data_IF_561643670202
#
_entry.id   IF_561643670202
#
_cell.length_a   1.000
_cell.length_b   1.000
_cell.length_c   1.000
_cell.angle_alpha   90.00
_cell.angle_beta   90.00
_cell.angle_gamma   90.00
#
_symmetry.space_group_name_H-M   'P 1'
#
loop_
_entity.id
_entity.type
_entity.pdbx_description
1 polymer ?
#
# COMPACT_ATOMS: atom_id res chain seq x y z
N UNK A 1 -17.00 25.79 16.40
CA UNK A 1 -15.71 27.00 16.52
C UNK A 1 -14.57 26.14 17.36
N UNK A 2 -14.70 25.53 18.21
CA UNK A 2 -13.49 24.72 18.85
C UNK A 2 -12.91 23.75 18.12
N UNK A 3 -13.41 22.62 17.82
CA UNK A 3 -12.92 21.54 16.83
C UNK A 3 -12.07 21.82 15.53
N UNK A 4 -13.12 22.86 14.59
CA UNK A 4 -11.99 23.74 13.20
C UNK A 4 -10.57 24.24 13.68
N UNK A 5 -11.04 24.94 15.10
CA UNK A 5 -9.74 25.65 15.62
C UNK A 5 -8.69 24.58 16.09
N UNK A 6 -8.80 23.73 16.49
CA UNK A 6 -8.19 22.11 16.91
C UNK A 6 -7.67 21.83 15.45
N UNK A 7 -8.19 21.40 14.83
CA UNK A 7 -7.18 20.71 13.65
C UNK A 7 -6.44 22.01 13.16
N UNK A 8 -6.91 23.05 13.05
CA UNK A 8 -6.10 23.87 11.99
C UNK A 8 -4.52 24.45 12.87
N UNK A 9 -4.95 24.09 14.38
CA UNK A 9 -3.53 24.69 15.40
C UNK A 9 -2.98 22.95 15.63
N UNK A 10 -3.66 21.75 15.37
CA UNK A 10 -2.77 20.80 16.44
C UNK A 10 -2.10 20.00 15.25
N UNK A 11 -2.77 20.05 13.90
CA UNK A 11 -2.05 19.55 12.87
C UNK A 11 -2.20 18.12 13.02
N UNK A 12 -2.92 17.88 13.49
CA UNK A 12 -3.28 15.93 13.89
C UNK A 12 -3.33 15.72 12.23
N UNK A 13 -2.72 14.32 12.15
CA UNK A 13 -3.36 13.41 10.85
C UNK A 13 -4.27 12.98 11.56
N UNK A 14 -5.62 13.05 10.19
CA UNK A 14 -6.92 12.34 10.45
C UNK A 14 -7.05 11.01 9.78
N UNK A 15 -7.92 10.18 9.98
CA UNK A 15 -8.21 9.16 8.86
C UNK A 15 -10.03 9.31 8.77
N UNK A 16 -10.10 9.23 7.42
CA UNK A 16 -11.22 9.75 7.02
C UNK A 16 -12.16 8.13 7.04
N UNK A 17 -13.80 8.34 7.00
CA UNK A 17 -14.45 7.24 6.27
C UNK A 17 -15.78 8.49 5.35
N UNK A 18 -15.64 7.48 4.18
CA UNK A 18 -16.41 8.10 3.63
C UNK A 18 -18.00 7.29 3.14
N UNK A 19 -19.04 7.49 2.96
CA UNK A 19 -20.53 7.00 2.84
C UNK A 19 -20.88 7.70 1.43
N UNK A 20 -21.74 7.51 0.37
CA UNK A 20 -22.57 8.05 -0.45
C UNK A 20 -23.71 7.05 -1.21
N UNK A 21 -25.01 8.29 -0.99
CA UNK A 21 -26.28 6.92 -1.32
C UNK A 21 -27.04 8.12 -2.01
N UNK A 22 -27.91 7.43 -3.02
CA UNK A 22 -29.23 8.08 -2.96
C UNK A 22 -30.26 8.02 -2.41
N UNK A 23 -31.57 8.97 -2.37
CA UNK A 23 -32.36 9.15 -0.99
C UNK A 23 -33.37 8.74 -2.18
N UNK A 24 -34.37 8.10 -1.80
CA UNK A 24 -35.88 7.63 -2.10
C UNK A 24 -35.95 8.99 -3.14
N UNK A 25 -35.59 10.51 -3.00
CA UNK A 25 -36.32 11.33 -3.55
C UNK A 25 -35.06 11.48 -4.83
N UNK A 26 -34.51 10.56 -5.16
CA UNK A 26 -33.58 10.72 -6.08
C UNK A 26 -32.31 11.81 -5.92
N UNK A 27 -31.87 12.14 -4.90
CA UNK A 27 -30.81 12.99 -4.15
C UNK A 27 -29.85 12.51 -3.70
N UNK A 28 -28.70 12.67 -4.01
CA UNK A 28 -27.34 11.91 -3.89
C UNK A 28 -26.81 12.80 -2.62
N UNK A 29 -26.35 12.23 -1.58
CA UNK A 29 -26.04 12.70 -0.32
C UNK A 29 -24.42 12.00 -0.16
N UNK A 30 -23.34 12.62 0.57
CA UNK A 30 -22.24 11.92 0.83
C UNK A 30 -22.32 12.46 2.40
N UNK A 31 -21.24 11.72 3.18
CA UNK A 31 -21.03 11.63 4.38
C UNK A 31 -19.61 11.71 4.17
N UNK A 32 -18.72 12.86 5.41
CA UNK A 32 -17.24 12.89 5.45
C UNK A 32 -17.52 12.88 6.93
N UNK A 33 -16.39 11.19 7.52
CA UNK A 33 -16.67 11.69 9.25
C UNK A 33 -14.87 10.79 9.49
N UNK A 34 -14.00 11.92 10.08
CA UNK A 34 -12.99 12.13 10.71
C UNK A 34 -13.13 11.02 11.88
N UNK A 35 -11.40 10.36 11.42
CA UNK A 35 -11.44 9.83 13.17
C UNK A 35 -10.16 10.25 13.40
N UNK A 36 -9.76 10.52 14.85
CA UNK A 36 -8.64 10.86 14.86
C UNK A 36 -8.08 10.48 16.86
N UNK A 37 -7.24 10.75 16.79
CA UNK A 37 -6.67 10.63 18.63
C UNK A 37 -6.01 12.03 18.79
N UNK A 38 -6.58 12.56 19.79
CA UNK A 38 -6.01 13.62 20.46
C UNK A 38 -4.83 13.88 21.36
N UNK A 39 -4.29 14.84 21.90
CA UNK A 39 -3.19 15.31 22.67
C UNK A 39 -3.73 14.08 24.05
N UNK A 40 -4.57 14.26 24.69
CA UNK A 40 -4.96 12.98 25.92
C UNK A 40 -5.50 11.63 25.49
N UNK A 41 -4.93 11.51 24.73
CA UNK A 41 -5.42 9.82 23.96
C UNK A 41 -6.59 9.22 23.81
N UNK A 42 -7.22 10.36 23.81
CA UNK A 42 -8.72 9.93 23.65
C UNK A 42 -9.07 9.66 22.10
N UNK A 43 -9.53 8.31 21.37
CA UNK A 43 -10.21 8.16 20.26
C UNK A 43 -11.76 9.23 19.77
N UNK A 44 -11.32 10.00 18.75
CA UNK A 44 -12.63 10.73 18.34
C UNK A 44 -13.12 10.58 17.14
N UNK A 45 -14.49 9.90 16.64
CA UNK A 45 -15.20 9.91 15.71
C UNK A 45 -15.98 11.27 15.58
N UNK A 46 -15.73 11.97 14.48
CA UNK A 46 -16.66 13.02 13.96
C UNK A 46 -17.01 13.22 12.31
N UNK A 47 -18.15 13.44 12.61
CA UNK A 47 -19.20 14.30 11.32
C UNK A 47 -18.33 15.28 10.82
N UNK A 48 -17.82 15.53 9.53
CA UNK A 48 -17.23 16.78 9.01
C UNK A 48 -18.00 17.10 7.93
N UNK A 49 -18.84 17.02 7.44
CA UNK A 49 -20.09 16.91 6.53
C UNK A 49 -20.96 16.10 6.57
N UNK A 50 -21.70 16.70 6.35
CA UNK A 50 -23.22 15.82 5.51
C UNK A 50 -23.78 16.51 4.49
N UNK A 51 -23.45 16.25 3.19
CA UNK A 51 -23.69 17.27 2.29
C UNK A 51 -24.51 16.62 1.02
N UNK A 52 -25.14 17.13 0.66
CA UNK A 52 -25.75 16.83 -1.22
C UNK A 52 -24.61 17.08 -2.06
N UNK A 53 -24.72 16.03 -3.04
CA UNK A 53 -23.58 15.81 -4.08
C UNK A 53 -24.39 15.81 -5.33
N UNK A 54 -24.14 16.69 -6.39
CA UNK A 54 -24.75 16.00 -7.78
C UNK A 54 -24.80 15.36 -8.51
N UNK A 55 -23.94 14.17 -8.31
CA UNK A 55 -23.39 12.80 -9.03
C UNK A 55 -22.46 11.86 -8.13
N UNK A 56 -22.35 10.96 -8.15
CA UNK A 56 -21.88 9.76 -7.66
C UNK A 56 -20.26 9.87 -8.53
N UNK A 57 -19.96 10.82 -9.33
CA UNK A 57 -18.60 10.85 -10.50
C UNK A 57 -17.78 10.79 -9.13
N UNK A 58 -16.44 10.20 -9.83
CA UNK A 58 -15.35 10.28 -8.61
C UNK A 58 -14.57 11.70 -8.50
N UNK A 59 -14.51 12.36 -9.75
CA UNK A 59 -14.47 14.26 -9.54
C UNK A 59 -15.34 14.76 -8.29
N UNK A 60 -16.38 14.60 -8.25
CA UNK A 60 -17.45 15.21 -7.72
C UNK A 60 -17.21 15.28 -6.25
N UNK A 61 -17.13 13.66 -6.15
CA UNK A 61 -16.14 13.37 -4.92
C UNK A 61 -15.25 13.72 -4.27
N UNK A 62 -14.11 13.87 -4.94
CA UNK A 62 -12.89 14.14 -5.00
C UNK A 62 -13.14 15.77 -4.31
N UNK A 63 -13.79 16.13 -4.97
CA UNK A 63 -14.05 17.85 -4.89
C UNK A 63 -14.40 18.02 -3.50
N UNK A 64 -15.48 17.25 -2.78
CA UNK A 64 -16.60 17.60 -1.84
C UNK A 64 -15.49 16.98 -0.60
N UNK A 65 -14.70 15.76 -0.79
CA UNK A 65 -13.44 15.75 0.25
C UNK A 65 -12.66 17.01 0.33
N UNK A 66 -12.12 17.25 -1.12
CA UNK A 66 -11.35 18.45 -1.03
C UNK A 66 -11.74 19.81 -0.32
N UNK A 67 -12.95 20.16 -0.09
CA UNK A 67 -13.41 21.19 0.45
C UNK A 67 -13.91 20.89 1.46
N UNK A 68 -13.86 20.07 2.49
CA UNK A 68 -14.28 19.07 3.62
C UNK A 68 -12.81 19.86 4.27
N UNK A 69 -11.73 18.94 3.58
CA UNK A 69 -10.25 19.08 4.21
C UNK A 69 -9.82 20.79 4.55
N UNK A 70 -9.89 21.57 3.30
CA UNK A 70 -9.82 23.36 3.51
C UNK A 70 -10.63 23.61 4.33
N UNK A 71 -12.15 23.70 4.37
CA UNK A 71 -12.99 24.31 5.05
C UNK A 71 -12.75 23.85 7.38
N UNK A 72 -11.95 22.60 7.43
CA UNK A 72 -11.87 22.06 8.21
C UNK A 72 -10.20 22.43 8.72
N UNK A 73 -9.17 22.76 7.78
CA UNK A 73 -7.82 23.36 7.70
C UNK A 73 -7.01 21.72 8.29
N UNK A 74 -7.69 21.13 7.66
CA UNK A 74 -6.55 19.58 7.60
C UNK A 74 -5.75 19.04 6.87
N UNK A 75 -5.02 19.22 6.93
CA UNK A 75 -3.60 19.23 5.51
C UNK A 75 -2.76 17.90 5.56
N UNK A 76 -3.27 16.99 6.91
CA UNK A 76 -2.35 15.74 6.64
C UNK A 76 -3.45 15.02 7.38
N UNK A 77 -3.95 13.84 5.93
CA UNK A 77 -4.44 12.31 6.21
C UNK A 77 -3.48 10.88 5.98
N UNK A 78 -4.31 10.04 7.18
CA UNK A 78 -3.37 9.00 6.53
C UNK A 78 -4.02 7.73 6.01
N UNK A 79 -5.58 8.07 6.61
CA UNK A 79 -6.07 6.35 5.46
C UNK A 79 -7.72 7.25 4.92
N UNK A 80 -8.05 6.87 3.71
CA UNK A 80 -9.35 7.16 3.66
C UNK A 80 -9.75 6.26 3.52
N UNK A 81 -11.01 5.30 4.01
CA UNK A 81 -11.83 4.13 3.68
C UNK A 81 -13.03 4.60 3.37
N UNK A 82 -13.29 3.93 2.07
CA UNK A 82 -14.76 4.06 1.01
C UNK A 82 -15.20 2.73 1.00
N UNK A 83 -16.44 2.77 0.62
CA UNK A 83 -17.16 1.18 -0.23
C UNK A 83 -16.67 0.74 -0.70
N UNK A 84 -17.45 -0.02 -1.75
CA UNK A 84 -16.73 -0.66 -3.18
C UNK A 84 -17.14 -0.11 -4.02
N UNK A 85 -17.04 0.91 -4.42
CA UNK A 85 -17.56 1.79 -5.33
C UNK A 85 -16.49 2.57 -6.66
N UNK A 86 -16.65 1.86 -8.14
CA UNK A 86 -15.25 1.95 -8.91
C UNK A 86 -15.32 3.83 -9.44
N UNK A 87 -15.86 4.62 -9.02
CA UNK A 87 -15.54 6.07 -8.73
C UNK A 87 -14.73 6.51 -7.76
N UNK A 88 -15.03 5.39 -6.57
CA UNK A 88 -13.86 6.09 -5.23
C UNK A 88 -12.27 5.98 -5.96
N UNK A 89 -11.93 5.08 -6.87
CA UNK A 89 -10.43 4.93 -7.49
C UNK A 89 -10.25 6.35 -8.18
N UNK A 90 -10.95 7.07 -8.70
CA UNK A 90 -10.89 8.53 -9.12
C UNK A 90 -10.67 9.60 -8.20
N UNK A 91 -11.25 9.59 -7.58
CA UNK A 91 -11.79 10.12 -6.02
C UNK A 91 -10.70 10.06 -5.01
N UNK A 92 -10.13 9.04 -4.93
CA UNK A 92 -8.80 8.95 -4.12
C UNK A 92 -7.87 9.78 -4.64
N UNK A 93 -7.31 9.16 -5.88
CA UNK A 93 -6.20 9.57 -6.88
C UNK A 93 -6.40 11.20 -7.16
N UNK A 94 -8.05 11.95 -7.42
CA UNK A 94 -7.69 13.38 -7.03
C UNK A 94 -7.38 13.67 -5.76
N UNK A 95 -8.01 13.34 -4.57
CA UNK A 95 -7.27 13.76 -2.94
C UNK A 95 -6.12 13.57 -2.77
N UNK A 96 -5.56 12.47 -2.88
CA UNK A 96 -4.02 12.44 -3.07
C UNK A 96 -3.47 13.39 -3.86
N UNK A 97 -3.31 13.63 -5.06
CA UNK A 97 -2.85 14.63 -5.50
C UNK A 97 -3.46 15.93 -5.22
N UNK A 98 -4.13 16.41 -4.58
CA UNK A 98 -4.31 17.52 -3.76
C UNK A 98 -3.62 17.62 -2.80
N UNK A 99 -3.26 16.46 -1.90
CA UNK A 99 -3.04 16.70 -0.62
C UNK A 99 -1.29 16.89 -0.95
N UNK A 100 -0.60 16.10 -1.80
CA UNK A 100 0.78 16.13 -2.12
C UNK A 100 0.78 17.72 -2.80
N UNK A 101 0.01 17.89 -3.05
CA UNK A 101 0.18 19.66 -3.80
C UNK A 101 0.17 20.75 -2.69
N UNK A 102 -0.35 19.81 -1.25
CA UNK A 102 -0.40 21.64 -0.22
C UNK A 102 0.64 21.44 0.70
N UNK A 103 1.27 19.89 0.95
CA UNK A 103 2.54 20.15 1.62
C UNK A 103 3.24 18.53 1.41
N UNK A 104 4.44 18.73 1.44
CA UNK A 104 5.69 17.40 1.15
C UNK A 104 4.67 16.09 1.87
N UNK A 105 4.37 16.28 2.97
CA UNK A 105 3.56 15.20 3.74
C UNK A 105 1.92 15.24 3.77
N UNK A 106 1.26 15.47 2.87
CA UNK A 106 -0.01 15.63 3.25
C UNK A 106 -0.55 14.26 3.24
N UNK A 107 -0.50 13.31 2.17
CA UNK A 107 -0.62 11.63 2.58
C UNK A 107 0.66 11.49 2.46
N UNK A 108 0.22 10.16 3.65
CA UNK A 108 1.21 8.91 3.97
C UNK A 108 2.39 8.64 2.92
N UNK A 109 3.62 8.35 2.44
CA UNK A 109 3.95 8.23 1.47
C UNK A 109 3.94 8.24 0.42
N UNK A 110 3.20 9.93 0.01
CA UNK A 110 2.63 10.82 -1.51
C UNK A 110 1.35 9.59 -1.53
N UNK A 111 0.82 8.88 -1.06
CA UNK A 111 -0.18 7.96 -1.34
C UNK A 111 0.92 6.94 -2.33
N UNK A 112 1.35 6.27 -2.20
CA UNK A 112 2.24 5.22 -2.82
C UNK A 112 2.67 4.60 -1.98
N UNK A 113 1.32 3.43 -1.22
CA UNK A 113 2.01 1.94 -0.41
C UNK A 113 2.60 1.27 -0.61
N UNK A 114 3.34 1.08 -2.09
CA UNK A 114 3.92 -0.22 -2.34
C UNK A 114 5.03 0.77 -3.40
N UNK A 115 6.24 0.67 -2.79
CA UNK A 115 7.71 0.55 -3.68
C UNK A 115 7.17 0.92 -5.14
N UNK A 116 7.97 1.97 -6.11
CA UNK A 116 7.33 1.41 -7.76
C UNK A 116 8.52 0.14 -7.82
N UNK A 117 9.15 -0.41 -7.50
CA UNK A 117 9.67 -1.56 -7.74
C UNK A 117 9.47 -2.87 -7.18
N UNK A 118 8.28 -3.02 -6.59
CA UNK A 118 7.05 -4.02 -5.66
C UNK A 118 6.56 -3.86 -6.74
N UNK A 119 6.13 -2.62 -7.30
CA UNK A 119 4.84 -2.46 -7.97
C UNK A 119 5.08 -3.32 -9.37
N UNK A 120 6.41 -3.43 -10.50
CA UNK A 120 7.04 -3.36 -11.63
C UNK A 120 7.05 -4.71 -11.44
N UNK A 121 7.60 -5.33 -10.23
CA UNK A 121 8.03 -7.01 -10.40
C UNK A 121 6.35 -7.57 -10.05
N UNK A 122 5.67 -6.71 -9.53
CA UNK A 122 4.18 -7.26 -8.95
C UNK A 122 3.32 -7.32 -10.43
N UNK A 123 3.48 -6.09 -11.53
CA UNK A 123 2.98 -6.39 -12.79
C UNK A 123 3.80 -7.36 -13.94
N UNK A 124 5.04 -7.77 -13.79
CA UNK A 124 5.54 -8.73 -14.37
C UNK A 124 4.90 -10.29 -14.03
N UNK A 125 4.70 -10.73 -12.64
CA UNK A 125 4.29 -11.74 -12.34
C UNK A 125 2.56 -11.61 -12.46
N UNK A 126 1.75 -10.78 -12.74
CA UNK A 126 0.68 -10.84 -13.19
C UNK A 126 0.73 -10.83 -14.51
N UNK A 127 1.48 -10.35 -15.45
CA UNK A 127 2.00 -10.96 -16.95
C UNK A 127 1.81 -12.67 -16.77
N UNK A 128 2.69 -13.03 -16.19
CA UNK A 128 2.77 -14.35 -16.22
C UNK A 128 1.90 -15.14 -15.78
N UNK A 129 0.78 -14.73 -15.02
CA UNK A 129 -0.19 -15.57 -14.03
C UNK A 129 -1.40 -15.35 -14.90
N UNK A 130 -1.45 -14.12 -15.88
CA UNK A 130 -2.82 -13.94 -16.61
C UNK A 130 -3.55 -14.81 -17.60
N UNK A 131 -2.52 -15.54 -17.61
CA UNK A 131 -3.10 -16.98 -18.73
C UNK A 131 -2.28 -18.05 -18.46
N UNK A 132 -2.69 -19.57 -18.97
CA UNK A 132 -2.25 -20.57 -18.70
C UNK A 132 -0.99 -20.44 -19.39
N UNK A 133 -1.48 -20.46 -21.09
CA UNK A 133 -0.99 -20.31 -21.76
C UNK A 133 0.44 -19.48 -21.34
N UNK A 134 0.87 -18.40 -20.80
CA UNK A 134 1.77 -17.57 -20.39
C UNK A 134 2.68 -18.33 -19.57
N UNK A 135 1.62 -18.79 -18.47
CA UNK A 135 2.55 -19.00 -17.10
C UNK A 135 3.33 -20.76 -18.07
N UNK A 136 2.71 -21.51 -19.18
CA UNK A 136 3.34 -22.39 -19.49
C UNK A 136 4.61 -22.10 -20.17
N UNK A 137 4.29 -21.09 -21.14
CA UNK A 137 5.64 -20.89 -21.95
C UNK A 137 6.75 -20.12 -20.74
N UNK A 138 6.48 -19.79 -19.41
CA UNK A 138 7.73 -19.13 -18.62
C UNK A 138 8.25 -20.14 -17.91
N UNK A 139 7.24 -21.25 -17.53
CA UNK A 139 7.92 -22.63 -17.03
C UNK A 139 9.18 -23.60 -18.03
N UNK A 140 8.31 -22.78 -19.41
CA UNK A 140 9.84 -23.64 -20.18
C UNK A 140 11.02 -22.81 -19.79
N UNK A 141 10.88 -21.58 -20.16
CA UNK A 141 12.08 -20.53 -20.03
C UNK A 141 12.99 -20.89 -19.15
N UNK A 142 12.26 -21.37 -17.93
CA UNK A 142 12.62 -21.47 -16.79
C UNK A 142 13.81 -23.04 -16.97
N UNK A 143 12.76 -23.88 -17.11
CA UNK A 143 13.47 -25.41 -17.47
C UNK A 143 14.63 -25.04 -18.54
N UNK A 144 14.73 -24.67 -19.14
CA UNK A 144 15.87 -24.21 -20.32
C UNK A 144 17.00 -23.29 -19.36
N UNK A 145 17.03 -22.18 -18.44
CA UNK A 145 17.84 -22.02 -17.92
C UNK A 145 18.44 -22.81 -16.54
N UNK A 146 17.96 -24.01 -16.32
CA UNK A 146 18.45 -24.89 -15.42
C UNK A 146 18.55 -24.71 -14.24
N UNK A 147 17.18 -23.31 -14.08
CA UNK A 147 17.58 -23.05 -12.52
C UNK A 147 16.02 -24.08 -11.73
N UNK A 148 17.46 -24.64 -10.47
CA UNK A 148 16.72 -25.64 -9.88
C UNK A 148 15.38 -25.37 -8.61
N UNK A 149 14.35 -24.42 -9.54
CA UNK A 149 13.48 -24.25 -8.67
C UNK A 149 11.81 -24.84 -10.20
N UNK A 150 11.00 -25.29 -9.78
CA UNK A 150 9.71 -25.44 -10.43
C UNK A 150 9.31 -24.44 -11.28
N UNK A 151 9.71 -23.12 -11.25
CA UNK A 151 9.23 -21.90 -12.28
C UNK A 151 7.50 -21.03 -11.23
N UNK A 152 7.12 -22.17 -9.95
CA UNK A 152 6.20 -21.37 -9.50
C UNK A 152 6.32 -19.75 -9.22
N UNK A 153 5.67 -19.12 -9.71
CA UNK A 153 5.74 -17.68 -9.42
C UNK A 153 3.88 -17.31 -8.46
N UNK A 154 3.98 -16.26 -7.36
CA UNK A 154 2.78 -16.40 -6.63
C UNK A 154 2.68 -15.14 -6.54
N UNK A 155 1.25 -14.44 -7.31
CA UNK A 155 0.85 -12.98 -7.04
C UNK A 155 0.69 -12.66 -5.78
N UNK A 156 0.93 -11.79 -5.10
CA UNK A 156 0.76 -10.80 -3.91
C UNK A 156 -0.82 -10.75 -3.40
N UNK A 157 -1.24 -10.42 -2.33
CA UNK A 157 -2.81 -9.95 -1.59
C UNK A 157 -1.64 -8.91 -1.16
N UNK A 158 -2.07 -7.20 -1.87
CA UNK A 158 -1.31 -5.85 -1.55
C UNK A 158 -1.66 -5.35 -0.19
N UNK A 159 -2.96 -5.93 0.56
CA UNK A 159 -2.89 -5.62 2.03
C UNK A 159 -2.31 -7.04 2.73
N UNK A 160 -1.95 -7.57 2.50
CA UNK A 160 -0.62 -8.80 3.33
C UNK A 160 0.33 -8.99 3.02
N UNK A 161 1.60 -8.04 3.64
CA UNK A 161 3.14 -8.26 3.88
C UNK A 161 3.05 -9.68 3.25
N UNK A 162 3.07 -10.71 4.23
CA UNK A 162 3.22 -12.06 4.37
C UNK A 162 3.19 -12.59 2.78
N UNK A 163 2.15 -12.18 1.76
CA UNK A 163 2.14 -12.44 0.90
C UNK A 163 3.04 -11.65 -0.42
N UNK A 164 3.36 -10.49 -0.62
CA UNK A 164 4.05 -9.82 -0.72
C UNK A 164 5.62 -10.38 -0.97
N UNK A 165 5.97 -10.74 0.72
CA UNK A 165 7.46 -11.28 0.73
C UNK A 165 7.58 -12.89 -0.23
N UNK A 166 6.02 -13.39 0.30
CA UNK A 166 6.63 -14.98 -1.25
C UNK A 166 6.40 -14.51 -2.38
N UNK A 167 5.59 -13.17 -3.21
CA UNK A 167 5.82 -13.21 -4.01
C UNK A 167 7.59 -12.58 -4.39
N UNK A 168 8.20 -11.43 -3.50
CA UNK A 168 9.27 -11.31 -3.98
C UNK A 168 10.11 -12.12 -3.94
N UNK A 169 10.22 -13.24 -2.87
CA UNK A 169 11.06 -14.25 -2.53
C UNK A 169 11.22 -15.18 -3.95
N UNK A 170 9.86 -15.55 -4.23
CA UNK A 170 9.63 -16.32 -5.33
C UNK A 170 10.47 -15.85 -7.08
N UNK A 171 9.90 -14.54 -7.15
CA UNK A 171 10.51 -13.27 -8.28
C UNK A 171 11.82 -13.78 -8.71
N UNK A 172 12.67 -13.06 -7.20
CA UNK A 172 13.54 -12.69 -7.83
C UNK A 172 14.73 -13.85 -7.74
N UNK A 173 14.60 -15.39 -7.51
CA UNK A 173 14.84 -16.36 -7.71
C UNK A 173 14.83 -16.45 -9.35
N UNK A 174 13.87 -15.99 -10.19
CA UNK A 174 13.54 -15.92 -11.23
C UNK A 174 13.87 -14.85 -12.17
N UNK A 175 14.61 -13.76 -11.94
CA UNK A 175 15.10 -12.40 -12.32
C UNK A 175 15.76 -12.78 -13.56
N UNK A 176 16.00 -13.51 -14.12
CA UNK A 176 17.07 -13.99 -15.45
C UNK A 176 16.01 -14.42 -16.52
N UNK A 177 15.14 -15.32 -15.92
CA UNK A 177 13.80 -15.59 -16.98
C UNK A 177 12.71 -14.90 -17.08
N UNK A 178 12.34 -13.69 -16.13
CA UNK A 178 11.56 -12.27 -16.16
C UNK A 178 13.00 -11.46 -17.56
N UNK A 179 14.08 -11.37 -17.19
CA UNK A 179 14.67 -10.26 -18.05
C UNK A 179 14.43 -11.03 -19.33
N UNK A 180 14.97 -12.54 -19.56
CA UNK A 180 15.06 -12.68 -20.95
C UNK A 180 13.41 -12.48 -21.31
N UNK A 181 12.41 -12.77 -21.28
CA UNK A 181 11.14 -12.71 -21.02
C UNK A 181 10.87 -11.12 -21.74
N UNK A 182 11.17 -10.14 -21.18
CA UNK A 182 11.50 -8.77 -22.10
C UNK A 182 12.02 -8.62 -22.76
N UNK A 183 13.41 -9.65 -23.24
CA UNK A 183 14.09 -9.78 -24.53
C UNK A 183 13.30 -10.26 -25.71
N UNK A 184 12.99 -11.11 -25.22
CA UNK A 184 12.29 -12.02 -26.34
C UNK A 184 10.32 -12.49 -27.11
N UNK A 185 9.72 -11.54 -25.58
CA UNK A 185 8.64 -12.11 -26.01
C UNK A 185 7.69 -10.08 -26.10
N UNK A 186 7.52 -10.00 -27.72
CA UNK A 186 7.16 -9.01 -27.65
C UNK A 186 5.61 -8.65 -27.16
N UNK A 187 4.86 -9.56 -26.66
CA UNK A 187 3.62 -9.59 -25.92
C UNK A 187 4.09 -9.05 -24.17
N UNK A 188 4.85 -9.51 -23.84
CA UNK A 188 5.67 -8.69 -22.26
C UNK A 188 5.64 -7.49 -22.35
N UNK A 189 6.83 -6.96 -23.54
CA UNK A 189 7.07 -5.21 -24.30
C UNK A 189 5.98 -4.97 -24.33
N UNK A 190 4.46 -5.52 -24.95
CA UNK A 190 3.78 -4.31 -25.43
C UNK A 190 2.59 -4.23 -23.95
N UNK A 191 2.70 -5.59 -23.35
CA UNK A 191 1.94 -5.13 -21.78
C UNK A 191 2.18 -3.54 -20.95
N UNK A 192 3.28 -3.23 -21.15
CA UNK A 192 4.25 -2.49 -20.07
C UNK A 192 3.77 -0.64 -20.76
N UNK A 193 3.97 -1.11 -22.41
CA UNK A 193 3.72 0.04 -22.99
C UNK A 193 1.99 0.11 -23.62
N UNK A 194 1.04 -0.69 -23.26
CA UNK A 194 0.30 -0.76 -23.20
C UNK A 194 -0.66 -0.29 -21.79
N UNK A 195 -1.50 1.27 -21.86
CA UNK A 195 -1.84 2.18 -20.54
C UNK A 195 -3.16 0.94 -19.99
N UNK A 196 -3.22 1.28 -18.40
CA UNK A 196 -4.13 0.44 -18.26
C UNK A 196 -4.80 1.89 -17.31
N UNK A 197 -6.01 1.85 -17.97
CA UNK A 197 -6.87 3.28 -17.13
C UNK A 197 -6.54 4.64 -17.42
N UNK A 198 -5.62 4.86 -19.02
CA UNK A 198 -4.82 5.98 -19.33
C UNK A 198 -3.94 6.15 -18.57
N UNK A 199 -3.33 5.21 -17.90
CA UNK A 199 -2.03 5.00 -16.73
C UNK A 199 -0.83 4.12 -17.06
N UNK A 200 0.16 4.61 -17.89
CA UNK A 200 1.05 3.93 -17.90
C UNK A 200 1.51 2.78 -16.78
N UNK A 201 1.45 1.70 -16.95
CA UNK A 201 1.69 0.61 -15.82
C UNK A 201 3.54 0.55 -15.69
N UNK A 202 3.55 0.62 -14.54
CA UNK A 202 5.61 0.90 -14.19
C UNK A 202 5.82 -0.90 -13.83
N UNK A 203 6.95 -0.62 -14.84
CA UNK A 203 8.01 -1.84 -15.47
C UNK A 203 7.93 -1.65 -17.20
N UNK A 204 8.64 -2.47 -17.61
CA UNK A 204 9.09 -3.63 -17.26
C UNK A 204 10.00 -3.48 -16.17
N UNK A 205 10.32 -4.57 -14.81
CA UNK A 205 11.68 -4.54 -13.91
C UNK A 205 12.78 -4.63 -14.32
N UNK A 206 13.66 -3.39 -13.83
CA UNK A 206 14.53 -3.03 -14.05
C UNK A 206 15.74 -3.64 -13.38
N UNK A 207 16.68 -3.37 -13.08
CA UNK A 207 18.45 -3.72 -11.91
C UNK A 207 17.93 -3.76 -10.80
N UNK A 208 17.78 -2.06 -10.92
CA UNK A 208 17.36 -1.49 -9.70
C UNK A 208 16.16 -1.69 -9.08
N UNK A 209 15.10 -2.33 -9.68
CA UNK A 209 13.84 -2.26 -9.04
C UNK A 209 13.97 -4.39 -8.51
N UNK A 210 15.04 -5.13 -9.07
CA UNK A 210 15.39 -6.56 -8.17
C UNK A 210 16.18 -6.13 -6.98
N UNK A 211 17.37 -5.18 -7.26
CA UNK A 211 18.37 -5.16 -5.83
C UNK A 211 17.34 -4.64 -5.09
N UNK A 212 16.88 -3.06 -5.27
CA UNK A 212 15.50 -2.61 -4.42
C UNK A 212 14.65 -4.28 -3.96
N UNK A 213 14.17 -5.32 -4.82
CA UNK A 213 13.51 -6.43 -3.98
C UNK A 213 13.80 -7.50 -3.12
N UNK A 214 15.58 -7.21 -3.01
CA UNK A 214 16.75 -7.63 -1.92
C UNK A 214 16.20 -7.15 -0.71
N UNK A 215 16.83 -5.95 -1.01
CA UNK A 215 16.19 -5.29 0.44
C UNK A 215 14.70 -5.12 0.85
N UNK A 216 13.68 -4.91 -0.19
CA UNK A 216 12.48 -5.52 0.81
C UNK A 216 12.41 -7.05 1.36
N UNK A 217 13.35 -8.01 0.47
CA UNK A 217 12.80 -9.50 1.29
C UNK A 217 13.54 -9.61 2.50
N UNK A 218 15.07 -9.06 2.84
CA UNK A 218 15.15 -8.74 3.88
C UNK A 218 15.02 -8.28 5.08
N UNK A 219 13.61 -7.07 4.85
CA UNK A 219 12.97 -6.28 5.91
C UNK A 219 11.82 -7.37 5.96
N UNK A 220 11.29 -7.72 5.03
CA UNK A 220 9.69 -8.74 4.97
C UNK A 220 10.48 -10.18 6.03
N UNK A 221 11.48 -10.56 5.72
CA UNK A 221 11.49 -12.37 6.10
C UNK A 221 11.44 -12.38 7.96
N UNK A 222 11.90 -10.96 8.44
CA UNK A 222 11.67 -11.61 10.18
C UNK A 222 10.36 -11.02 10.30
N UNK A 223 9.43 -10.43 9.68
CA UNK A 223 7.92 -10.43 10.04
C UNK A 223 7.67 -12.02 9.73
N UNK A 224 7.62 -12.15 8.56
CA UNK A 224 6.96 -13.88 8.29
C UNK A 224 7.43 -14.68 8.87
N UNK A 225 8.67 -14.55 9.25
CA UNK A 225 8.94 -16.15 10.41
C UNK A 225 8.51 -15.67 11.45
N UNK A 226 7.99 -14.37 12.19
CA UNK A 226 7.27 -14.33 13.46
C UNK A 226 5.86 -14.24 13.17
N UNK A 227 5.33 -14.62 12.00
CA UNK A 227 3.83 -14.54 11.91
C UNK A 227 3.86 -15.98 11.56
N UNK A 228 5.05 -16.56 10.73
CA UNK A 228 4.31 -18.18 10.90
C UNK A 228 4.48 -18.74 12.46
N UNK A 229 4.99 -18.03 13.08
CA UNK A 229 5.65 -18.64 14.92
C UNK A 229 4.25 -18.81 15.47
N UNK A 230 3.42 -17.68 15.43
CA UNK A 230 2.44 -16.99 15.87
C UNK A 230 0.89 -17.81 15.30
N UNK A 231 0.93 -18.04 13.59
CA UNK A 231 -0.23 -18.78 13.34
C UNK A 231 -0.10 -20.50 13.75
N UNK A 232 0.91 -20.97 14.28
CA UNK A 232 1.23 -21.99 14.36
C UNK A 232 -0.18 -22.69 15.90
N UNK A 233 -0.88 -23.39 15.49
CA UNK A 233 -2.27 -24.05 16.13
C UNK A 233 -1.95 -25.05 16.93
N UNK A 234 -0.70 -25.49 16.72
CA UNK A 234 -0.15 -26.68 17.42
C UNK A 234 0.56 -26.70 18.27
N UNK A 235 0.96 -25.81 18.34
CA UNK A 235 2.32 -25.40 20.06
C UNK A 235 1.88 -24.49 20.38
N UNK A 236 2.41 -24.12 21.98
CA UNK A 236 1.94 -23.10 22.49
C UNK A 236 2.91 -22.35 22.09
N UNK A 237 2.21 -20.85 21.65
CA UNK A 237 2.82 -19.68 21.24
C UNK A 237 3.07 -18.47 22.26
N UNK A 238 2.14 -18.40 23.42
CA UNK A 238 2.49 -17.57 24.59
C UNK A 238 3.85 -17.13 25.32
N UNK A 239 4.81 -18.19 25.60
CA UNK A 239 6.05 -18.30 25.89
C UNK A 239 7.37 -17.81 24.74
N UNK A 240 6.75 -17.99 23.67
CA UNK A 240 7.73 -17.38 22.24
C UNK A 240 7.14 -15.42 21.90
N UNK A 241 6.47 -15.11 22.41
CA UNK A 241 5.49 -13.99 22.06
C UNK A 241 6.47 -12.84 22.32
N UNK A 242 7.45 -12.81 24.11
CA UNK A 242 7.99 -11.97 24.11
C UNK A 242 9.01 -11.78 23.49
N UNK A 243 9.94 -12.86 23.50
CA UNK A 243 10.90 -12.91 21.99
C UNK A 243 10.90 -12.49 20.90
N UNK A 244 9.71 -12.78 20.10
CA UNK A 244 9.67 -12.18 18.57
C UNK A 244 9.05 -11.15 19.16
N UNK A 245 8.71 -10.49 20.09
CA UNK A 245 8.61 -8.95 20.19
C UNK A 245 9.98 -8.07 20.38
N UNK A 246 10.69 -8.10 20.92
CA UNK A 246 12.02 -8.27 21.06
C UNK A 246 12.51 -8.28 20.21
N UNK A 247 12.30 -9.35 19.13
CA UNK A 247 12.78 -8.84 18.08
C UNK A 247 12.80 -8.64 16.89
N UNK A 248 11.45 -7.90 16.57
CA UNK A 248 10.84 -6.78 15.85
C UNK A 248 11.33 -5.71 16.40
N UNK A 249 10.98 -5.10 17.53
CA UNK A 249 11.55 -3.81 18.36
C UNK A 249 13.14 -3.72 18.06
N UNK A 250 14.06 -4.55 17.88
CA UNK A 250 15.23 -4.05 17.84
C UNK A 250 15.73 -3.94 16.84
N UNK A 251 14.96 -5.07 15.71
CA UNK A 251 15.07 -4.77 14.01
C UNK A 251 14.68 -3.18 13.62
N UNK A 252 12.97 -3.22 13.91
CA UNK A 252 13.35 -2.01 13.81
C UNK A 252 14.17 -0.52 14.08
N UNK A 253 14.65 -1.03 15.56
CA UNK A 253 15.65 0.45 15.37
C UNK A 253 16.76 0.06 14.79
N UNK A 254 17.11 -1.09 14.16
CA UNK A 254 18.40 -1.16 13.41
C UNK A 254 18.34 -0.01 12.36
N UNK A 255 17.17 -0.92 11.73
CA UNK A 255 16.61 -0.49 10.15
C UNK A 255 16.47 1.00 10.26
N UNK A 256 16.06 1.62 11.09
CA UNK A 256 15.40 3.48 11.37
C UNK A 256 17.16 3.94 11.41
N UNK A 257 18.08 3.43 11.41
CA UNK A 257 19.35 3.84 12.10
C UNK A 257 20.47 3.54 10.29
N UNK A 258 19.54 2.97 9.66
CA UNK A 258 20.39 2.08 8.47
C UNK A 258 20.81 3.53 7.63
N UNK A 259 21.82 3.09 6.60
CA UNK A 259 22.03 4.11 5.58
C UNK A 259 21.31 4.00 3.94
N UNK A 260 20.57 3.08 4.53
CA UNK A 260 19.55 3.28 3.04
C UNK A 260 18.45 4.04 3.37
N UNK A 261 18.77 5.04 2.83
CA UNK A 261 16.86 6.36 2.95
C UNK A 261 15.66 5.62 2.75
N UNK A 262 15.81 4.56 2.07
CA UNK A 262 14.43 4.03 1.44
C UNK A 262 13.74 3.00 2.84
N UNK A 263 14.76 2.32 3.07
CA UNK A 263 14.75 1.15 4.43
C UNK A 263 14.47 1.88 5.80
N UNK A 264 15.16 3.02 5.71
CA UNK A 264 15.49 4.03 7.16
C UNK A 264 13.92 4.76 7.18
N UNK A 265 13.43 5.29 6.24
CA UNK A 265 12.13 6.11 5.77
C UNK A 265 10.81 5.32 6.27
N UNK A 266 10.83 3.92 5.62
CA UNK A 266 9.94 3.04 5.62
C UNK A 266 9.79 2.15 7.40
N UNK A 267 11.26 1.61 7.81
CA UNK A 267 11.25 1.58 9.10
C UNK A 267 10.75 2.16 10.28
N UNK A 268 11.49 3.84 10.08
CA UNK A 268 10.38 4.63 11.05
C UNK A 268 9.63 4.89 11.47
N UNK A 269 8.69 4.65 9.67
CA UNK A 269 6.80 4.60 9.65
C UNK A 269 6.42 3.66 10.51
N UNK A 270 7.07 2.43 10.29
CA UNK A 270 6.91 0.70 11.06
C UNK A 270 6.87 1.00 12.44
N UNK A 271 8.03 1.61 13.00
CA UNK A 271 8.31 2.01 14.51
C UNK A 271 7.26 2.95 14.60
N UNK A 272 7.45 3.63 14.13
CA UNK A 272 6.00 4.56 14.54
C UNK A 272 5.22 3.87 15.11
N UNK A 273 4.43 2.80 14.63
CA UNK A 273 3.16 2.33 14.52
C UNK A 273 3.15 0.97 15.54
N UNK A 274 4.12 0.49 15.70
CA UNK A 274 4.88 -0.32 16.25
C UNK A 274 5.05 0.23 17.96
N UNK A 275 5.66 1.10 18.57
CA UNK A 275 5.57 1.94 19.69
C UNK A 275 3.91 2.46 19.98
N UNK A 276 3.27 2.74 18.82
CA UNK A 276 1.79 3.48 19.24
C UNK A 276 1.09 1.69 19.64
N UNK A 277 1.12 0.80 19.59
CA UNK A 277 0.01 -0.32 19.36
C UNK A 277 0.98 -0.97 20.84
N UNK A 278 2.57 -0.89 21.34
CA UNK A 278 3.02 -1.89 21.70
C UNK A 278 3.89 -1.25 22.68
N UNK A 279 4.04 0.10 22.57
CA UNK A 279 5.26 0.96 23.24
C UNK A 279 4.34 1.15 24.22
N UNK A 280 4.78 1.40 25.55
CA UNK A 280 4.45 1.31 27.16
C UNK A 280 4.68 2.99 27.49
#
# INVERSE_FOLDING_TARGET
MRLKKYFSRSKVRVCLTTDTWTSIQNINYMVVTAHFIDYDWQLHKRILSFSQIVDHKGDSIGKCIENVLIEWGIDKVFTITVDNATANTTAISYVIKKLNSWQDDGAVLGGKYLHDSIVAIRNAVKFVKSSPRRLDRFKNAVAHEKIGTKGLVVLDVPTRWNSTYLMLESAVKLRKTFELLGEEDIHYVNYFRDDENEQKRIGPPNCDDWDNAKVFINFLATFYDITLDFSASLRVTSNIYFKSWCTIRNQLNSLTTERDPLVSKIAVSMQQKFDKYWGV
#
